data_IF_925570026289
#
_entry.id   IF_925570026289
#
_cell.length_a   1.000
_cell.length_b   1.000
_cell.length_c   1.000
_cell.angle_alpha   90.00
_cell.angle_beta   90.00
_cell.angle_gamma   90.00
#
_symmetry.space_group_name_H-M   'P 1'
#
loop_
_entity.id
_entity.type
_entity.pdbx_description
1 polymer ?
#
# COMPACT_ATOMS: atom_id res chain seq x y z
N UNK A 1 33.48 -6.62 54.32
CA UNK A 1 33.65 -6.17 53.08
C UNK A 1 33.04 -6.77 51.79
N UNK A 2 31.76 -7.17 51.55
CA UNK A 2 31.56 -8.38 50.80
C UNK A 2 31.66 -7.41 49.46
N UNK A 3 32.31 -7.68 48.36
CA UNK A 3 32.03 -7.38 46.92
C UNK A 3 30.34 -8.21 46.15
N UNK A 4 29.81 -7.72 46.01
CA UNK A 4 28.48 -8.12 45.23
C UNK A 4 29.21 -8.03 44.01
N UNK A 5 29.09 -9.35 43.45
CA UNK A 5 29.46 -9.21 41.68
C UNK A 5 27.90 -9.64 40.95
N UNK A 6 27.73 -8.02 40.23
CA UNK A 6 26.50 -8.13 39.31
C UNK A 6 26.78 -8.47 37.90
N UNK A 7 26.48 -9.81 37.68
CA UNK A 7 26.42 -10.64 36.56
C UNK A 7 25.26 -10.05 35.56
N UNK A 8 25.38 -8.71 34.66
CA UNK A 8 24.71 -8.62 33.78
C UNK A 8 24.64 -9.70 32.58
N UNK A 9 23.88 -10.52 32.56
CA UNK A 9 23.56 -11.30 31.61
C UNK A 9 23.12 -10.46 30.15
N UNK A 10 23.92 -10.38 29.29
CA UNK A 10 23.11 -9.62 28.11
C UNK A 10 22.79 -10.79 27.38
N UNK A 11 21.41 -11.45 27.34
CA UNK A 11 20.68 -11.94 26.48
C UNK A 11 20.97 -10.95 25.22
N UNK A 12 21.57 -11.61 24.30
CA UNK A 12 21.87 -11.43 22.48
C UNK A 12 20.56 -11.91 22.19
N UNK A 13 19.56 -11.26 21.69
CA UNK A 13 18.69 -12.40 21.29
C UNK A 13 19.11 -12.31 19.79
N UNK A 14 19.86 -13.42 19.19
CA UNK A 14 20.16 -14.09 18.01
C UNK A 14 18.78 -13.51 17.04
N UNK A 15 19.00 -11.97 16.36
CA UNK A 15 17.59 -12.48 15.38
C UNK A 15 17.84 -13.17 14.01
N UNK A 16 16.90 -14.38 14.27
CA UNK A 16 16.79 -15.68 13.56
C UNK A 16 16.98 -15.24 12.15
N UNK A 17 18.20 -15.49 11.62
CA UNK A 17 18.11 -14.98 10.44
C UNK A 17 17.29 -15.59 9.28
N UNK A 18 16.48 -15.51 8.36
CA UNK A 18 15.58 -15.91 7.38
C UNK A 18 16.03 -16.80 6.58
N UNK A 19 15.92 -17.88 6.76
CA UNK A 19 16.11 -19.34 5.77
C UNK A 19 15.69 -19.29 5.10
N UNK A 20 16.05 -20.84 4.17
CA UNK A 20 14.88 -21.27 2.89
C UNK A 20 14.25 -22.36 3.98
N UNK A 21 14.42 -22.28 5.13
CA UNK A 21 13.57 -23.46 5.81
C UNK A 21 12.73 -22.75 6.41
N UNK A 22 12.67 -21.60 6.55
CA UNK A 22 11.82 -20.14 7.37
C UNK A 22 10.46 -19.84 6.29
N UNK A 23 11.05 -20.67 5.19
CA UNK A 23 9.65 -20.24 4.10
C UNK A 23 8.74 -21.49 4.24
N UNK A 24 7.42 -21.99 4.01
CA UNK A 24 6.88 -22.66 4.25
C UNK A 24 5.63 -22.31 3.00
N UNK A 25 5.70 -23.63 1.90
CA UNK A 25 4.26 -23.19 0.89
C UNK A 25 3.15 -23.91 1.72
N UNK A 26 2.16 -23.20 1.17
CA UNK A 26 0.81 -23.95 1.64
C UNK A 26 -0.26 -23.91 0.38
N UNK A 27 0.65 -24.84 -0.26
CA UNK A 27 -0.16 -24.72 -2.14
C UNK A 27 -1.43 -25.63 -1.79
N UNK A 28 -2.72 -25.27 -2.29
CA UNK A 28 -3.81 -25.52 -1.83
C UNK A 28 -4.60 -25.96 -0.34
N UNK A 29 -4.29 -25.06 0.44
CA UNK A 29 -4.74 -25.19 2.00
C UNK A 29 -5.68 -24.48 2.03
N UNK A 30 -6.03 -23.02 1.59
CA UNK A 30 -6.84 -22.17 1.88
C UNK A 30 -7.93 -22.41 0.13
N UNK A 31 -9.41 -23.05 0.17
CA UNK A 31 -10.70 -23.44 -0.40
C UNK A 31 -11.51 -21.83 -0.03
N UNK A 32 -11.71 -20.80 -0.64
CA UNK A 32 -12.83 -20.24 -1.12
C UNK A 32 -14.25 -20.80 -1.12
N UNK A 33 -14.73 -19.88 -0.19
CA UNK A 33 -16.67 -20.56 -0.68
C UNK A 33 -17.24 -20.45 -2.14
N UNK A 34 -16.29 -18.88 -2.13
CA UNK A 34 -17.07 -18.59 -3.69
C UNK A 34 -15.95 -18.00 -4.18
N UNK A 35 -15.82 -18.39 -5.77
CA UNK A 35 -14.68 -18.04 -6.65
C UNK A 35 -14.42 -15.75 -6.35
N UNK A 36 -13.05 -15.96 -6.40
CA UNK A 36 -12.56 -14.77 -6.33
C UNK A 36 -12.78 -14.17 -7.85
N UNK A 37 -12.79 -12.61 -7.93
CA UNK A 37 -12.66 -11.89 -9.02
C UNK A 37 -11.26 -10.90 -9.11
N UNK A 38 -10.27 -11.25 -9.48
CA UNK A 38 -9.00 -10.36 -9.56
C UNK A 38 -9.31 -9.06 -10.26
N UNK A 39 -9.76 -8.80 -11.39
CA UNK A 39 -9.23 -7.94 -12.07
C UNK A 39 -10.81 -7.00 -12.61
N UNK A 40 -10.37 -5.61 -12.51
CA UNK A 40 -11.42 -4.70 -13.02
C UNK A 40 -10.92 -3.95 -13.92
N UNK A 41 -11.84 -3.20 -14.84
CA UNK A 41 -11.13 -1.85 -14.94
C UNK A 41 -10.90 -0.70 -14.36
N UNK A 42 -9.78 -0.14 -13.78
CA UNK A 42 -9.65 1.21 -13.26
C UNK A 42 -10.99 2.20 -13.63
N UNK A 43 -11.44 2.74 -12.90
CA UNK A 43 -12.38 4.35 -12.98
C UNK A 43 -11.75 5.06 -13.46
N UNK A 44 -10.64 5.71 -13.62
CA UNK A 44 -9.53 6.65 -14.60
C UNK A 44 -9.27 6.44 -15.48
N UNK A 45 -9.05 5.31 -15.33
CA UNK A 45 -7.96 4.54 -16.99
C UNK A 45 -9.13 3.74 -17.90
N UNK A 46 -9.90 3.12 -17.24
CA UNK A 46 -10.49 2.21 -18.19
C UNK A 46 -10.09 1.38 -17.97
N UNK A 47 -8.72 1.14 -17.79
CA UNK A 47 -7.75 0.28 -17.96
C UNK A 47 -7.25 -1.30 -16.92
N UNK A 48 -7.69 -2.78 -17.39
CA UNK A 48 -7.31 -3.38 -16.35
C UNK A 48 -6.63 -3.48 -15.15
N UNK A 49 -6.94 -3.52 -14.33
CA UNK A 49 -5.60 -3.65 -12.74
C UNK A 49 -6.10 -4.40 -11.79
N UNK A 50 -5.39 -5.08 -10.89
CA UNK A 50 -5.39 -6.26 -9.88
C UNK A 50 -6.23 -5.23 -8.64
N UNK A 51 -7.12 -6.43 -8.25
CA UNK A 51 -8.04 -6.35 -7.13
C UNK A 51 -7.72 -5.87 -5.67
N UNK A 52 -7.65 -5.31 -4.57
CA UNK A 52 -6.96 -6.06 -3.54
C UNK A 52 -7.25 -7.18 -2.84
N UNK A 53 -6.73 -7.73 -2.32
CA UNK A 53 -7.32 -8.93 -1.34
C UNK A 53 -6.56 -9.03 0.06
N UNK A 54 -6.73 -7.85 0.24
CA UNK A 54 -6.05 -7.99 2.10
C UNK A 54 -5.79 -8.90 2.79
N UNK A 55 -4.96 -9.02 3.30
CA UNK A 55 -4.52 -10.39 4.45
C UNK A 55 -4.11 -9.79 6.04
N UNK A 56 -4.26 -10.02 7.16
CA UNK A 56 -3.73 -9.38 8.34
C UNK A 56 -4.40 -10.55 8.96
N UNK A 57 -3.10 -10.58 10.17
CA UNK A 57 -2.98 -11.02 11.34
C UNK A 57 -3.20 -10.65 12.59
N UNK A 58 -4.17 -11.03 13.46
CA UNK A 58 -4.33 -10.67 14.79
C UNK A 58 -2.99 -10.12 15.73
N UNK A 59 -3.02 -9.16 16.49
CA UNK A 59 -1.94 -8.74 17.34
C UNK A 59 -1.39 -9.87 18.59
N UNK A 60 -1.98 -11.41 18.48
CA UNK A 60 -1.96 -12.93 19.49
C UNK A 60 -1.62 -13.47 18.24
N UNK A 61 -1.35 -13.22 17.07
CA UNK A 61 -0.72 -14.11 16.17
C UNK A 61 -1.90 -15.31 16.07
N UNK A 62 -2.97 -15.61 16.71
CA UNK A 62 -4.24 -16.70 16.87
C UNK A 62 -5.47 -16.31 15.64
N UNK A 63 -5.56 -15.54 15.07
CA UNK A 63 -6.40 -15.77 13.93
C UNK A 63 -5.99 -14.96 12.41
N UNK A 64 -6.32 -15.50 11.29
CA UNK A 64 -5.83 -13.92 10.24
C UNK A 64 -7.44 -14.03 9.70
N UNK A 65 -7.43 -12.80 8.51
CA UNK A 65 -8.65 -12.78 7.51
C UNK A 65 -8.03 -12.41 6.34
N UNK A 66 -8.85 -13.18 5.54
CA UNK A 66 -8.50 -12.41 4.04
C UNK A 66 -9.96 -11.96 3.35
N UNK A 67 -10.09 -10.82 2.88
CA UNK A 67 -11.05 -10.12 1.70
C UNK A 67 -10.94 -9.68 1.14
N UNK A 68 -11.79 -10.36 0.19
CA UNK A 68 -12.07 -10.50 -1.12
C UNK A 68 -13.08 -10.23 -2.20
N UNK A 69 -12.88 -9.84 -3.03
CA UNK A 69 -14.19 -9.48 -3.37
C UNK A 69 -15.08 -11.22 -4.23
N UNK A 70 -16.29 -11.35 -3.96
CA UNK A 70 -16.97 -12.27 -4.76
C UNK A 70 -16.84 -12.32 -6.53
N UNK A 71 -16.73 -12.90 -7.32
CA UNK A 71 -17.11 -13.15 -8.78
C UNK A 71 -18.64 -13.40 -9.01
N UNK A 72 -19.26 -13.57 -8.20
CA UNK A 72 -20.97 -14.12 -8.23
C UNK A 72 -21.36 -12.54 -8.12
N UNK A 73 -20.92 -11.50 -7.53
CA UNK A 73 -22.08 -10.57 -7.27
C UNK A 73 -22.19 -10.25 -5.30
N UNK A 74 -21.79 -10.88 -5.03
CA UNK A 74 -22.68 -11.39 -3.51
C UNK A 74 -21.88 -10.39 -2.66
N UNK A 75 -20.68 -9.24 -2.90
CA UNK A 75 -20.26 -8.54 -2.17
C UNK A 75 -19.16 -8.98 -1.70
N UNK A 76 -18.00 -8.41 -0.92
CA UNK A 76 -16.94 -8.07 0.03
C UNK A 76 -16.95 -9.63 0.95
N UNK A 77 -16.35 -10.64 0.67
CA UNK A 77 -16.15 -11.74 2.02
C UNK A 77 -15.28 -11.16 2.55
N UNK A 78 -15.19 -11.28 3.90
CA UNK A 78 -13.97 -11.48 4.50
C UNK A 78 -13.71 -13.23 5.28
N UNK A 79 -13.24 -13.54 4.92
CA UNK A 79 -12.60 -15.63 5.25
C UNK A 79 -12.16 -15.61 6.91
N UNK A 80 -12.10 -16.08 7.94
CA UNK A 80 -11.02 -16.20 9.21
C UNK A 80 -10.43 -17.46 7.83
N UNK A 81 -8.71 -17.87 8.36
CA UNK A 81 -7.94 -18.30 8.00
C UNK A 81 -6.93 -18.43 9.31
N UNK A 82 -6.69 -19.92 9.54
CA UNK A 82 -5.59 -20.16 10.42
C UNK A 82 -4.11 -20.03 9.64
N UNK A 83 -3.60 -18.94 10.59
CA UNK A 83 -2.09 -18.40 10.47
C UNK A 83 -1.59 -19.22 10.29
N UNK A 84 -1.11 -20.52 10.95
CA UNK A 84 -0.43 -21.32 10.16
C UNK A 84 -0.48 -22.32 9.30
N UNK A 85 -1.85 -22.92 9.23
CA UNK A 85 -2.13 -23.39 8.66
C UNK A 85 -2.62 -22.91 6.81
N UNK A 86 -3.11 -21.99 7.29
CA UNK A 86 -3.98 -21.32 5.95
C UNK A 86 -4.93 -21.71 5.77
N UNK A 87 -5.54 -22.44 6.51
CA UNK A 87 -7.02 -23.35 6.42
C UNK A 87 -7.71 -22.32 6.57
N UNK A 88 -9.28 -22.24 5.87
CA UNK A 88 -10.15 -21.22 6.34
C UNK A 88 -10.90 -21.63 7.63
N UNK A 89 -11.43 -20.98 8.75
CA UNK A 89 -12.15 -21.16 9.73
C UNK A 89 -13.56 -20.62 9.51
N UNK A 90 -14.17 -21.08 9.47
CA UNK A 90 -15.64 -20.69 9.73
C UNK A 90 -16.47 -20.38 8.47
N UNK A 91 -17.47 -19.80 8.86
CA UNK A 91 -18.08 -18.63 7.40
C UNK A 91 -17.52 -17.60 7.73
N UNK A 92 -17.23 -17.25 5.70
CA UNK A 92 -16.81 -15.72 5.51
C UNK A 92 -18.42 -14.90 6.05
N UNK A 93 -17.46 -13.61 6.16
CA UNK A 93 -18.74 -12.66 6.77
C UNK A 93 -18.69 -11.80 5.58
N UNK A 94 -20.11 -11.76 4.63
CA UNK A 94 -20.19 -11.14 3.41
C UNK A 94 -20.75 -9.92 3.60
N UNK A 95 -20.04 -8.77 3.34
CA UNK A 95 -20.35 -7.44 3.18
C UNK A 95 -21.47 -7.00 1.59
N UNK A 96 -22.87 -7.55 1.84
CA UNK A 96 -23.43 -7.84 0.21
C UNK A 96 -23.78 -6.37 -0.72
N UNK A 97 -23.34 -4.97 0.38
CA UNK A 97 -23.22 -4.01 -0.42
C UNK A 97 -21.28 -3.97 -1.10
N UNK A 98 -20.57 -3.75 -0.52
CA UNK A 98 -19.52 -4.15 -0.68
C UNK A 98 -19.28 -4.03 -2.56
N UNK A 99 -18.14 -3.22 -2.88
CA UNK A 99 -18.05 -3.14 -3.98
C UNK A 99 -16.77 -3.84 -4.17
N UNK A 100 -15.71 -3.40 -3.43
CA UNK A 100 -14.15 -3.74 -3.04
C UNK A 100 -13.83 -3.91 -2.21
N UNK A 101 -12.70 -4.60 -1.69
CA UNK A 101 -11.84 -4.30 -0.62
C UNK A 101 -11.15 -3.90 -0.52
N UNK A 102 -10.67 -2.41 0.40
CA UNK A 102 -9.68 -1.60 0.45
C UNK A 102 -8.57 -2.35 1.45
N UNK A 103 -8.71 -1.37 2.27
CA UNK A 103 -7.47 -2.14 3.73
C UNK A 103 -8.25 -3.02 4.49
N UNK A 104 -8.08 -3.82 5.68
CA UNK A 104 -8.37 -4.64 6.27
C UNK A 104 -7.19 -5.39 7.91
N UNK A 105 -7.69 -4.55 8.92
CA UNK A 105 -6.82 -4.76 10.06
C UNK A 105 -7.76 -6.22 10.94
N UNK A 106 -7.12 -6.96 11.28
CA UNK A 106 -7.34 -7.91 11.81
C UNK A 106 -7.06 -7.75 13.83
N UNK A 107 -8.11 -7.63 14.54
CA UNK A 107 -8.19 -8.03 15.97
C UNK A 107 -8.04 -9.50 16.49
N UNK A 108 -8.03 -9.56 18.20
CA UNK A 108 -7.97 -10.67 18.57
C UNK A 108 -9.46 -11.52 18.62
N UNK A 109 -10.48 -10.31 18.58
CA UNK A 109 -11.84 -10.72 18.55
C UNK A 109 -13.00 -10.19 17.19
N UNK A 110 -11.88 -10.04 16.53
CA UNK A 110 -12.58 -10.27 14.84
C UNK A 110 -11.90 -9.43 13.97
N UNK A 111 -12.54 -8.08 13.00
CA UNK A 111 -11.96 -7.39 12.10
C UNK A 111 -12.48 -6.43 11.90
N UNK A 112 -11.73 -5.38 11.10
CA UNK A 112 -12.36 -3.89 10.75
C UNK A 112 -11.78 -4.15 9.23
N UNK A 113 -12.71 -3.59 8.22
CA UNK A 113 -12.71 -3.33 7.08
C UNK A 113 -13.09 -2.07 6.21
N UNK A 114 -12.16 -2.01 4.96
CA UNK A 114 -12.46 -0.98 4.69
C UNK A 114 -12.87 -1.77 2.92
N UNK A 115 -14.09 -1.00 2.53
CA UNK A 115 -14.74 -1.19 1.55
C UNK A 115 -15.49 0.59 0.76
N UNK A 116 -16.11 0.11 -0.36
CA UNK A 116 -16.71 1.44 -0.74
C UNK A 116 -18.15 0.58 -0.92
N UNK A 117 -19.62 1.28 -0.84
CA UNK A 117 -20.70 1.04 -1.18
C UNK A 117 -21.84 2.10 -1.48
N UNK A 118 -22.93 1.29 -3.20
CA UNK A 118 -23.37 2.54 -3.63
C UNK A 118 -24.51 3.31 -2.35
N UNK A 119 -24.54 4.49 -1.54
CA UNK A 119 -25.85 4.89 -0.83
C UNK A 119 -26.93 5.79 -1.79
N UNK A 120 -28.21 5.32 -1.19
CA UNK A 120 -29.28 6.16 -1.96
C UNK A 120 -29.19 7.47 -1.40
N UNK A 121 -29.43 8.30 -2.36
CA UNK A 121 -29.94 9.58 -1.87
C UNK A 121 -28.14 10.58 -2.14
N UNK A 122 -27.35 9.62 -2.34
CA UNK A 122 -26.29 10.18 -1.97
C UNK A 122 -25.83 10.43 -3.53
N UNK A 123 -24.33 9.69 -4.33
CA UNK A 123 -23.76 9.70 -4.82
C UNK A 123 -24.03 8.67 -6.07
N UNK A 124 -24.38 7.88 -7.31
CA UNK A 124 -23.95 7.06 -7.90
C UNK A 124 -22.66 6.10 -7.76
N UNK A 125 -21.57 6.65 -7.71
CA UNK A 125 -20.65 6.27 -7.21
C UNK A 125 -20.36 5.48 -6.26
N UNK A 126 -19.61 4.70 -5.84
CA UNK A 126 -19.54 3.96 -4.52
C UNK A 126 -18.73 4.92 -2.99
N UNK A 127 -19.09 5.43 -1.94
CA UNK A 127 -18.87 5.74 -0.95
C UNK A 127 -17.95 4.93 -0.29
N UNK A 128 -16.83 5.39 0.08
CA UNK A 128 -15.96 4.88 1.04
C UNK A 128 -16.48 4.69 2.42
N UNK A 129 -16.31 2.83 3.06
CA UNK A 129 -16.94 2.56 3.85
C UNK A 129 -16.39 2.04 4.68
N UNK A 130 -16.15 1.60 6.46
CA UNK A 130 -15.14 1.32 7.08
C UNK A 130 -16.82 0.56 7.76
N UNK A 131 -16.33 -1.14 7.95
CA UNK A 131 -16.90 -2.17 9.11
C UNK A 131 -16.19 -2.34 9.98
N UNK A 132 -16.61 -2.56 11.36
CA UNK A 132 -15.93 -3.36 12.07
C UNK A 132 -16.73 -4.82 12.36
N UNK A 133 -16.20 -5.85 12.97
CA UNK A 133 -17.35 -6.93 13.27
C UNK A 133 -16.16 -7.57 14.88
N UNK A 134 -16.74 -7.75 15.64
CA UNK A 134 -16.35 -8.33 17.03
C UNK A 134 -17.22 -9.61 17.14
N UNK A 135 -16.44 -10.04 17.64
CA UNK A 135 -17.22 -12.08 17.43
C UNK A 135 -18.21 -12.33 16.91
N UNK A 136 -17.94 -12.60 15.27
CA UNK A 136 -19.06 -12.39 14.34
C UNK A 136 -20.20 -11.37 13.90
N UNK A 137 -20.14 -10.10 14.93
CA UNK A 137 -21.50 -9.50 15.23
C UNK A 137 -20.52 -8.05 14.23
N UNK A 138 -21.40 -7.26 14.00
CA UNK A 138 -21.00 -6.08 12.95
C UNK A 138 -20.88 -5.28 14.27
N UNK A 139 -20.47 -4.33 14.90
CA UNK A 139 -20.03 -3.58 15.80
C UNK A 139 -20.10 -2.40 15.59
N UNK A 140 -19.63 -1.73 14.34
CA UNK A 140 -20.32 -0.19 13.38
C UNK A 140 -20.19 -0.60 11.69
N UNK A 141 -20.58 0.60 11.36
CA UNK A 141 -20.66 1.00 9.80
C UNK A 141 -20.52 2.61 9.75
N UNK A 142 -19.63 2.76 9.46
CA UNK A 142 -19.54 4.61 9.57
C UNK A 142 -19.15 4.92 7.73
N UNK A 143 -19.86 5.93 7.28
CA UNK A 143 -19.35 5.97 5.84
C UNK A 143 -18.47 7.09 6.12
N UNK A 144 -17.09 7.21 4.98
CA UNK A 144 -15.84 8.20 4.89
C UNK A 144 -15.57 9.35 4.14
N UNK A 145 -16.97 9.13 3.47
CA UNK A 145 -17.43 9.92 2.23
C UNK A 145 -18.89 10.73 2.21
N UNK A 146 -19.52 11.05 1.08
CA UNK A 146 -20.20 11.84 0.76
C UNK A 146 -20.64 13.31 1.07
N UNK A 147 -21.63 13.34 1.24
CA UNK A 147 -22.33 14.93 1.87
C UNK A 147 -22.22 15.61 3.36
N UNK A 148 -22.29 13.99 3.55
CA UNK A 148 -22.11 14.68 5.12
C UNK A 148 -20.30 15.20 5.94
N UNK A 149 -19.65 15.33 4.52
CA UNK A 149 -18.24 15.84 5.04
C UNK A 149 -18.48 16.76 4.46
N UNK A 150 -17.21 17.84 5.28
CA UNK A 150 -16.67 19.37 4.63
C UNK A 150 -15.92 19.00 3.66
N UNK A 151 -16.37 20.20 2.65
CA UNK A 151 -15.46 20.03 1.47
C UNK A 151 -15.96 19.85 0.47
N UNK A 152 -15.13 19.04 -0.55
CA UNK A 152 -16.22 18.39 -1.56
C UNK A 152 -16.47 17.20 -1.30
N UNK A 153 -17.71 16.98 -1.70
CA UNK A 153 -18.79 15.49 -1.24
C UNK A 153 -17.57 14.31 -2.06
N UNK A 154 -17.54 13.56 -1.28
CA UNK A 154 -16.45 12.62 -2.05
C UNK A 154 -16.90 10.96 -2.07
N UNK A 155 -16.62 10.55 -3.49
CA UNK A 155 -16.89 9.34 -3.46
C UNK A 155 -15.55 8.24 -3.67
N UNK A 156 -15.23 7.54 -3.91
CA UNK A 156 -14.33 6.28 -4.48
C UNK A 156 -14.73 5.15 -5.16
N UNK A 157 -14.64 5.24 -6.54
CA UNK A 157 -15.74 4.73 -7.54
C UNK A 157 -14.66 3.08 -7.26
N UNK A 158 -12.96 3.20 -7.23
CA UNK A 158 -12.42 2.39 -7.02
C UNK A 158 -11.45 2.50 -5.54
N UNK A 159 -11.46 1.43 -4.65
CA UNK A 159 -11.26 1.90 -3.13
C UNK A 159 -9.78 1.31 -3.12
N UNK A 160 -8.92 2.15 -3.76
CA UNK A 160 -7.65 2.42 -4.25
C UNK A 160 -7.35 2.50 -2.62
N UNK A 161 -7.15 1.88 -0.76
CA UNK A 161 -7.30 2.48 -0.14
C UNK A 161 -6.61 1.87 1.16
N UNK A 162 -6.03 1.96 2.10
CA UNK A 162 -5.41 1.19 3.02
C UNK A 162 -6.35 1.93 4.63
N UNK A 163 -6.48 0.59 5.65
CA UNK A 163 -6.46 0.96 6.49
C UNK A 163 -5.84 0.07 7.53
N UNK A 164 -5.95 0.83 8.47
CA UNK A 164 -4.20 0.59 10.07
C UNK A 164 -5.22 1.05 10.88
N UNK A 165 -4.51 0.29 12.27
CA UNK A 165 -5.20 0.56 13.57
C UNK A 165 -3.93 1.18 14.59
N UNK A 166 -3.35 2.50 15.00
CA UNK A 166 -2.86 2.55 16.05
C UNK A 166 -4.10 2.25 17.51
N UNK A 167 -2.78 1.51 18.31
CA UNK A 167 -3.75 1.15 19.86
C UNK A 167 -3.31 2.45 20.96
N UNK A 168 -2.23 2.87 19.87
CA UNK A 168 -1.44 3.84 21.33
C UNK A 168 -1.83 4.85 20.61
N UNK A 169 -2.33 5.37 19.38
CA UNK A 169 -2.95 6.22 18.94
C UNK A 169 -4.50 6.41 19.66
N UNK A 170 -5.28 4.83 19.57
CA UNK A 170 -6.48 5.10 19.83
C UNK A 170 -8.01 5.06 18.61
N UNK A 171 -7.08 4.93 17.66
CA UNK A 171 -7.50 5.16 15.90
C UNK A 171 -7.32 4.18 15.25
N UNK A 172 -8.43 4.01 14.42
CA UNK A 172 -8.56 3.61 13.20
C UNK A 172 -8.09 4.93 11.60
N UNK A 173 -7.07 4.59 10.71
CA UNK A 173 -6.87 5.59 10.36
C UNK A 173 -7.45 5.00 8.58
N UNK A 174 -7.79 5.47 7.65
CA UNK A 174 -8.14 5.25 6.38
C UNK A 174 -7.64 5.81 5.67
N UNK A 175 -6.83 5.66 4.45
CA UNK A 175 -6.11 6.57 3.45
C UNK A 175 -6.81 6.03 2.03
N UNK A 176 -7.78 7.07 1.55
CA UNK A 176 -8.68 6.69 0.40
C UNK A 176 -8.02 7.13 -0.64
N UNK A 177 -7.88 6.83 -2.23
CA UNK A 177 -8.12 7.52 -3.07
C UNK A 177 -9.61 7.85 -3.16
N UNK A 178 -9.90 9.17 -3.76
CA UNK A 178 -11.14 9.70 -4.00
C UNK A 178 -11.75 10.67 -5.26
N UNK A 179 -12.76 10.51 -5.19
CA UNK A 179 -12.90 11.59 -6.30
C UNK A 179 -13.92 12.65 -6.13
N UNK A 180 -13.91 13.81 -6.30
CA UNK A 180 -15.08 14.61 -5.55
C UNK A 180 -16.49 14.51 -6.83
N UNK A 181 -17.25 14.41 -6.43
CA UNK A 181 -18.67 13.87 -7.01
C UNK A 181 -19.39 15.24 -7.08
N UNK A 182 -19.36 16.54 -6.58
CA UNK A 182 -20.04 17.80 -6.77
C UNK A 182 -18.95 18.75 -6.52
N UNK A 183 -19.64 20.15 -6.61
CA UNK A 183 -18.42 20.81 -6.32
C UNK A 183 -17.52 21.46 -7.54
N UNK A 184 -16.91 22.22 -7.60
CA UNK A 184 -16.01 22.80 -8.46
C UNK A 184 -14.96 21.64 -8.90
N UNK A 185 -14.51 21.05 -8.39
CA UNK A 185 -13.79 19.96 -8.29
C UNK A 185 -14.46 18.25 -9.11
N UNK A 186 -15.70 18.34 -8.95
CA UNK A 186 -16.26 17.24 -9.60
C UNK A 186 -15.42 16.45 -10.82
N UNK A 187 -15.36 15.29 -10.56
CA UNK A 187 -14.40 13.95 -11.10
C UNK A 187 -12.35 14.53 -10.89
N UNK A 188 -12.06 15.07 -10.11
CA UNK A 188 -10.97 15.31 -10.19
C UNK A 188 -10.93 14.11 -9.04
N UNK A 189 -9.52 13.77 -8.72
CA UNK A 189 -9.00 12.53 -7.94
C UNK A 189 -8.31 13.24 -7.37
N UNK A 190 -8.33 12.56 -6.22
CA UNK A 190 -7.21 13.00 -5.14
C UNK A 190 -7.36 12.22 -3.96
N UNK A 191 -6.76 12.41 -2.71
CA UNK A 191 -7.17 11.39 -1.58
C UNK A 191 -7.51 11.93 -0.62
N UNK A 192 -7.84 11.50 0.55
CA UNK A 192 -8.35 11.90 1.90
C UNK A 192 -8.03 11.14 2.89
N UNK A 193 -7.80 11.13 4.00
CA UNK A 193 -7.05 10.58 5.64
C UNK A 193 -8.23 11.05 6.45
N UNK A 194 -9.25 9.67 7.20
CA UNK A 194 -10.31 9.85 8.04
C UNK A 194 -9.44 9.28 9.25
N UNK A 195 -9.93 9.59 10.35
CA UNK A 195 -9.73 9.09 11.38
C UNK A 195 -10.88 8.56 11.83
N UNK A 196 -10.83 7.40 12.50
CA UNK A 196 -12.33 6.72 13.23
C UNK A 196 -12.07 6.04 14.45
N UNK A 197 -12.24 6.23 15.64
CA UNK A 197 -12.37 6.10 16.67
C UNK A 197 -12.80 4.87 16.84
N UNK A 198 -12.39 3.39 18.08
CA UNK A 198 -12.75 2.17 18.57
C UNK A 198 -14.32 2.07 18.06
N UNK A 199 -15.00 3.54 18.89
CA UNK A 199 -16.20 3.17 18.59
C UNK A 199 -17.00 3.49 17.18
N UNK A 200 -16.18 3.78 16.03
CA UNK A 200 -17.13 3.83 14.43
C UNK A 200 -17.16 5.38 14.37
N UNK A 201 -16.74 6.34 15.32
CA UNK A 201 -17.02 7.99 14.99
C UNK A 201 -15.94 8.03 14.54
N UNK A 202 -16.01 8.80 13.19
CA UNK A 202 -15.14 9.97 12.75
C UNK A 202 -14.73 10.85 13.33
N UNK A 203 -13.52 11.30 13.07
CA UNK A 203 -13.05 12.48 14.28
C UNK A 203 -12.09 13.36 13.11
N UNK A 204 -12.50 14.63 12.82
CA UNK A 204 -11.03 15.69 12.54
C UNK A 204 -10.36 15.86 13.40
N UNK A 205 -9.34 15.22 12.87
CA UNK A 205 -7.67 15.88 13.52
C UNK A 205 -7.52 16.99 12.78
N UNK A 206 -7.41 17.67 13.83
CA UNK A 206 -6.05 19.30 13.03
C UNK A 206 -5.18 18.99 12.00
N UNK A 207 -4.74 18.75 11.23
CA UNK A 207 -3.52 18.71 11.12
C UNK A 207 -3.31 17.33 10.70
N UNK A 208 -4.00 16.95 10.04
CA UNK A 208 -4.14 15.02 10.58
C UNK A 208 -4.69 15.00 9.83
N UNK A 209 -5.80 14.92 9.46
CA UNK A 209 -7.19 14.72 8.63
C UNK A 209 -7.27 15.33 7.36
N UNK A 210 -7.39 14.85 6.24
CA UNK A 210 -7.60 15.94 5.09
C UNK A 210 -8.45 14.94 3.98
N UNK A 211 -9.83 16.19 3.76
CA UNK A 211 -10.34 15.61 2.45
C UNK A 211 -10.10 16.07 0.88
N UNK A 212 -8.62 16.13 0.92
CA UNK A 212 -8.35 16.64 -0.26
C UNK A 212 -6.65 16.48 -0.42
N UNK A 213 -5.89 15.54 -0.46
CA UNK A 213 -4.67 15.43 -0.17
C UNK A 213 -3.42 15.61 -1.35
N UNK A 214 -2.94 14.58 -1.99
CA UNK A 214 -2.33 14.63 -3.26
C UNK A 214 -3.33 14.75 -4.44
N UNK A 215 -3.23 15.62 -5.17
CA UNK A 215 -4.51 15.96 -6.17
C UNK A 215 -3.88 14.80 -7.74
N UNK A 216 -4.72 14.41 -8.24
CA UNK A 216 -4.52 13.35 -9.18
C UNK A 216 -3.99 12.22 -8.58
N UNK A 217 -3.85 11.79 -7.94
CA UNK A 217 -3.43 10.84 -6.84
C UNK A 217 -4.04 9.41 -7.33
N UNK A 218 -3.36 8.16 -7.48
CA UNK A 218 -4.43 7.03 -7.62
C UNK A 218 -2.78 6.23 -7.07
N UNK A 219 -1.95 6.54 -6.08
CA UNK A 219 -0.88 5.47 -6.13
C UNK A 219 -0.76 6.25 -3.82
N UNK A 220 -1.31 5.30 -3.04
CA UNK A 220 -0.70 5.61 -1.94
C UNK A 220 -0.14 4.41 -1.38
N UNK A 221 0.40 4.95 -0.09
CA UNK A 221 0.91 3.76 1.04
C UNK A 221 0.77 4.32 2.12
N UNK A 222 0.66 3.29 3.31
CA UNK A 222 -0.28 4.39 4.64
C UNK A 222 0.31 2.93 5.84
N UNK A 223 0.91 3.85 7.01
CA UNK A 223 1.13 3.15 7.62
C UNK A 223 1.40 3.63 9.26
N UNK A 224 0.54 2.88 10.66
CA UNK A 224 0.18 3.64 11.60
C UNK A 224 1.38 4.12 12.24
N UNK A 225 1.46 5.33 13.20
CA UNK A 225 2.19 5.82 13.57
C UNK A 225 1.70 5.94 15.61
N UNK A 226 2.27 6.20 16.47
CA UNK A 226 2.18 6.23 17.93
C UNK A 226 0.74 7.63 18.34
N UNK A 227 1.04 8.67 17.36
CA UNK A 227 0.02 9.67 17.16
C UNK A 227 -0.33 10.48 15.75
N UNK A 228 -1.21 10.66 15.65
CA UNK A 228 -1.80 11.32 14.01
C UNK A 228 -1.04 12.34 13.66
N UNK A 229 -0.01 12.95 12.70
CA UNK A 229 -0.49 12.23 11.33
C UNK A 229 0.23 10.76 11.56
N UNK A 230 -0.40 10.18 10.75
CA UNK A 230 0.25 8.69 10.31
C UNK A 230 1.20 8.77 9.37
N UNK A 231 2.01 7.94 9.06
CA UNK A 231 3.09 7.96 7.76
C UNK A 231 2.33 7.93 6.74
N UNK A 232 2.48 8.11 5.67
CA UNK A 232 1.96 8.70 4.37
C UNK A 232 2.40 8.52 3.19
N UNK A 233 2.38 8.57 2.22
CA UNK A 233 2.99 8.14 0.65
C UNK A 233 2.02 8.50 0.14
N UNK A 234 2.21 9.40 -0.96
CA UNK A 234 1.30 9.45 -2.56
C UNK A 234 2.14 9.51 -3.97
N UNK A 235 1.69 8.77 -4.72
CA UNK A 235 2.53 8.87 -6.46
C UNK A 235 1.56 10.07 -6.67
N UNK A 236 1.85 10.99 -7.60
CA UNK A 236 1.38 12.35 -8.15
C UNK A 236 1.52 11.25 -9.52
N UNK A 237 0.45 11.93 -10.71
CA UNK A 237 0.34 11.84 -11.90
C UNK A 237 1.61 12.53 -12.68
N UNK A 238 1.86 13.81 -12.04
CA UNK A 238 3.12 14.57 -12.34
C UNK A 238 4.69 13.92 -12.28
N UNK A 239 4.53 12.99 -12.03
CA UNK A 239 6.13 11.98 -11.58
C UNK A 239 6.77 12.13 -10.36
N UNK A 240 5.98 11.77 -9.68
CA UNK A 240 6.77 12.02 -8.38
C UNK A 240 6.05 11.49 -7.00
N UNK A 241 6.76 10.20 -6.61
CA UNK A 241 6.50 9.68 -5.17
C UNK A 241 6.86 10.80 -3.79
N UNK A 242 6.13 11.22 -3.23
CA UNK A 242 5.87 11.85 -1.80
C UNK A 242 5.84 11.33 -0.46
N UNK A 243 6.91 11.39 0.40
CA UNK A 243 6.46 11.53 2.08
C UNK A 243 5.63 12.55 2.37
N UNK A 244 4.52 12.74 3.04
CA UNK A 244 3.65 13.46 3.58
C UNK A 244 4.29 13.96 4.58
N UNK A 245 4.90 15.36 4.83
CA UNK A 245 5.68 15.60 6.56
C UNK A 245 5.09 15.85 7.26
N UNK A 246 3.72 16.81 6.67
CA UNK A 246 2.85 17.47 7.58
C UNK A 246 1.50 17.00 7.00
N UNK A 247 0.39 18.04 7.19
CA UNK A 247 -0.64 17.22 7.08
C UNK A 247 -1.23 16.84 5.37
N UNK A 248 -1.23 16.34 5.30
CA UNK A 248 -2.35 15.66 3.66
C UNK A 248 -2.29 17.20 2.78
N UNK A 249 -1.48 18.26 2.87
CA UNK A 249 -1.65 19.07 1.49
C UNK A 249 -1.29 18.42 0.40
N UNK A 250 -1.00 19.45 -0.62
CA UNK A 250 -0.54 18.79 -2.06
C UNK A 250 0.83 18.34 -1.70
N UNK A 251 1.50 17.38 -3.14
CA UNK A 251 2.44 16.79 -3.03
C UNK A 251 3.64 17.27 -2.82
N UNK A 252 3.57 18.71 -3.38
CA UNK A 252 4.92 19.67 -3.50
C UNK A 252 4.89 20.06 -1.45
N UNK A 253 4.77 19.64 -0.88
CA UNK A 253 4.70 19.96 0.71
C UNK A 253 5.75 19.17 1.42
N UNK A 254 5.35 18.05 0.68
CA UNK A 254 6.30 16.61 1.09
C UNK A 254 7.42 16.43 1.02
N UNK A 255 8.43 15.03 1.18
CA UNK A 255 9.49 14.74 0.69
C UNK A 255 9.92 13.88 -0.13
N UNK A 256 10.02 14.62 -1.95
CA UNK A 256 10.25 14.16 -2.44
C UNK A 256 10.75 12.79 -2.40
N UNK A 257 10.53 11.69 -2.83
CA UNK A 257 11.20 10.20 -2.54
C UNK A 257 11.73 9.54 -4.03
N UNK A 258 11.07 10.02 -5.15
CA UNK A 258 11.61 9.62 -6.45
C UNK A 258 10.70 10.17 -7.14
N UNK A 259 11.55 10.47 -8.47
CA UNK A 259 10.89 10.85 -9.61
C UNK A 259 10.53 9.45 -10.33
N UNK A 260 9.00 10.08 -10.79
CA UNK A 260 9.03 8.16 -11.68
C UNK A 260 8.31 9.15 -13.35
N UNK A 261 8.04 8.14 -14.19
CA UNK A 261 8.04 8.53 -15.40
C UNK A 261 6.78 9.62 -15.75
N UNK A 262 6.36 10.06 -16.87
CA UNK A 262 4.81 10.15 -16.94
C UNK A 262 4.67 10.83 -17.89
N UNK A 263 4.08 9.92 -18.65
CA UNK A 263 3.90 10.25 -20.21
C UNK A 263 2.64 11.58 -20.50
N UNK A 264 3.30 12.94 -20.69
CA UNK A 264 2.73 13.77 -21.54
C UNK A 264 1.84 14.81 -20.08
N UNK A 265 1.59 13.95 -19.38
CA UNK A 265 0.36 15.17 -17.87
C UNK A 265 -1.24 15.09 -19.00
N UNK A 266 -1.24 13.74 -19.62
CA UNK A 266 -3.03 13.57 -20.15
C UNK A 266 -3.76 13.02 -19.21
N UNK A 267 -4.99 13.70 -19.16
CA UNK A 267 -6.43 12.90 -18.37
C UNK A 267 -6.42 11.53 -18.56
N UNK A 268 -5.35 10.87 -19.20
CA UNK A 268 -6.03 9.07 -19.28
C UNK A 268 -4.63 8.25 -19.78
N UNK A 269 -3.57 9.07 -18.72
CA UNK A 269 -2.44 8.78 -18.02
C UNK A 269 -2.30 7.90 -16.57
N UNK A 270 -1.64 6.72 -16.76
CA UNK A 270 -1.86 6.10 -15.40
C UNK A 270 -0.50 6.74 -14.73
N UNK A 271 -1.12 7.11 -13.53
CA UNK A 271 -0.98 8.27 -12.65
C UNK A 271 0.08 8.01 -12.03
N UNK A 272 1.84 8.26 -12.34
CA UNK A 272 2.56 8.00 -11.16
C UNK A 272 2.96 6.62 -12.11
N UNK A 273 4.48 6.48 -11.32
CA UNK A 273 5.33 5.26 -10.92
C UNK A 273 4.36 3.58 -10.07
N UNK A 274 3.81 4.60 -9.57
CA UNK A 274 2.83 3.32 -8.42
C UNK A 274 1.58 2.75 -9.40
N UNK A 275 1.49 2.80 -10.66
CA UNK A 275 0.60 2.81 -11.23
C UNK A 275 0.51 1.13 -11.23
N UNK A 276 -0.90 0.49 -11.01
CA UNK A 276 -0.80 -1.01 -11.29
C UNK A 276 -0.61 -1.67 -10.18
N UNK A 277 0.43 -1.23 -9.84
CA UNK A 277 0.99 -2.21 -8.60
C UNK A 277 0.67 -1.97 -7.21
N UNK A 278 0.78 -2.76 -6.03
CA UNK A 278 0.58 -2.24 -4.56
C UNK A 278 1.82 -2.09 -4.21
N UNK A 279 2.01 -0.92 -3.97
CA UNK A 279 2.78 -0.78 -3.11
C UNK A 279 2.80 -0.54 -1.20
N UNK A 280 4.32 -0.98 -0.73
CA UNK A 280 3.28 -1.11 0.89
C UNK A 280 4.67 -0.38 1.91
N UNK A 281 3.82 0.62 2.88
CA UNK A 281 4.72 0.77 4.06
C UNK A 281 4.55 0.25 5.14
N UNK A 282 6.00 -0.24 5.85
CA UNK A 282 5.46 -0.81 6.91
C UNK A 282 6.76 -0.42 8.15
N UNK A 283 6.21 -0.39 9.17
CA UNK A 283 7.11 0.11 10.74
C UNK A 283 7.85 -0.76 11.09
N UNK A 284 8.89 -0.84 11.24
CA UNK A 284 10.01 -1.47 12.26
C UNK A 284 9.13 -1.79 13.20
N UNK A 285 9.61 -3.16 14.06
CA UNK A 285 8.71 -3.49 15.10
C UNK A 285 9.41 -2.54 16.23
N UNK A 286 8.55 -2.11 16.70
CA UNK A 286 9.52 -1.68 18.10
C UNK A 286 10.51 -0.09 17.88
N UNK A 287 9.70 0.13 16.95
CA UNK A 287 10.97 1.55 16.26
C UNK A 287 9.79 2.91 15.99
N UNK A 288 10.37 3.65 15.52
CA UNK A 288 9.77 5.13 15.16
C UNK A 288 9.93 4.94 13.64
N UNK A 289 11.10 4.04 12.51
CA UNK A 289 11.35 3.77 11.30
C UNK A 289 10.58 2.94 10.70
N UNK A 290 10.83 3.31 9.53
CA UNK A 290 9.45 2.77 7.89
C UNK A 290 10.37 2.51 6.89
N UNK A 291 10.01 1.28 6.31
CA UNK A 291 10.29 0.88 4.68
C UNK A 291 9.37 0.79 3.90
N UNK A 292 9.16 1.79 2.78
CA UNK A 292 8.34 1.43 1.65
C UNK A 292 9.12 0.63 0.38
N UNK A 293 8.26 0.23 0.00
CA UNK A 293 8.60 -0.47 -1.23
C UNK A 293 7.96 -0.19 -2.56
N UNK A 294 8.09 -0.01 -3.22
CA UNK A 294 7.58 -0.06 -4.87
C UNK A 294 8.05 -0.49 -6.46
N UNK A 295 7.55 -0.25 -7.58
CA UNK A 295 7.94 -0.92 -8.28
C UNK A 295 8.04 0.46 -9.25
N UNK A 296 9.28 0.65 -10.28
CA UNK A 296 9.75 1.55 -10.68
C UNK A 296 10.34 1.44 -11.99
N UNK A 297 10.39 2.12 -13.27
CA UNK A 297 11.31 2.26 -14.27
C UNK A 297 12.47 3.03 -13.84
N UNK A 298 12.20 3.86 -12.74
CA UNK A 298 13.42 4.87 -12.93
C UNK A 298 13.16 6.06 -13.10
N UNK A 299 14.20 7.17 -12.95
CA UNK A 299 14.04 8.24 -13.64
C UNK A 299 15.48 8.83 -13.99
N UNK A 300 16.01 9.51 -14.85
CA UNK A 300 16.75 9.75 -15.10
C UNK A 300 16.75 11.52 -16.59
N UNK A 301 17.94 11.88 -16.98
CA UNK A 301 17.33 12.72 -17.71
C UNK A 301 16.63 13.72 -17.85
N UNK A 302 16.42 14.35 -16.17
CA UNK A 302 15.49 14.96 -16.10
C UNK A 302 14.94 16.26 -16.56
N UNK A 303 13.79 16.65 -17.27
CA UNK A 303 13.62 17.95 -17.78
C UNK A 303 12.45 18.63 -17.48
N UNK A 304 12.62 20.10 -17.87
CA UNK A 304 11.10 20.58 -16.82
C UNK A 304 10.13 20.07 -17.26
N UNK A 305 9.24 19.82 -16.22
CA UNK A 305 7.47 20.10 -16.39
C UNK A 305 6.63 21.34 -16.55
N UNK A 306 6.71 21.43 -17.68
CA UNK A 306 6.16 23.10 -18.28
C UNK A 306 4.71 23.05 -17.73
N UNK A 307 3.92 21.87 -17.74
CA UNK A 307 2.53 22.36 -17.08
C UNK A 307 2.36 22.46 -15.42
N UNK A 308 3.02 21.79 -14.71
CA UNK A 308 3.10 21.81 -13.14
C UNK A 308 4.43 23.07 -12.34
N UNK A 309 4.89 23.60 -13.44
CA UNK A 309 5.61 24.61 -13.19
C UNK A 309 6.96 24.06 -11.93
N UNK A 310 7.71 25.41 -11.43
CA UNK A 310 8.57 24.58 -10.50
C UNK A 310 9.05 23.39 -9.54
N UNK A 311 9.72 23.07 -9.82
CA UNK A 311 9.88 21.66 -8.82
C UNK A 311 9.53 20.06 -9.19
N UNK A 312 9.11 20.40 -10.31
CA UNK A 312 8.11 19.37 -11.03
C UNK A 312 9.34 18.88 -12.53
N UNK A 313 9.72 17.64 -12.33
CA UNK A 313 10.12 17.35 -13.49
C UNK A 313 9.60 16.31 -14.66
N UNK A 314 9.61 16.13 -15.89
CA UNK A 314 9.53 14.72 -16.11
C UNK A 314 11.04 14.24 -16.32
N UNK A 315 10.88 12.99 -16.96
CA UNK A 315 12.41 11.64 -16.48
C UNK A 315 11.71 11.24 -17.76
N UNK A 316 13.34 10.83 -18.11
CA UNK A 316 13.18 9.87 -18.77
C UNK A 316 13.25 8.28 -18.42
N UNK A 317 12.82 7.19 -18.79
CA UNK A 317 13.15 5.77 -17.47
C UNK A 317 14.27 5.36 -17.91
N UNK A 318 14.76 4.90 -16.75
CA UNK A 318 16.37 4.43 -16.35
C UNK A 318 16.07 2.99 -17.22
N UNK A 319 15.12 2.35 -16.99
CA UNK A 319 14.56 0.65 -17.95
C UNK A 319 13.29 0.43 -18.04
N UNK A 320 13.07 -0.18 -19.20
CA UNK A 320 12.14 -0.11 -20.03
C UNK A 320 10.93 -0.66 -19.05
N UNK A 321 11.42 -1.99 -18.15
CA UNK A 321 10.63 -2.45 -17.42
C UNK A 321 11.12 -2.35 -15.69
N UNK A 322 10.18 -2.25 -15.02
CA UNK A 322 10.05 -2.36 -13.75
C UNK A 322 10.62 -3.32 -12.84
N UNK A 323 11.66 -2.63 -12.00
CA UNK A 323 12.48 -2.95 -10.84
C UNK A 323 11.74 -2.40 -9.64
N UNK A 324 12.06 -3.52 -8.50
CA UNK A 324 11.78 -3.25 -7.02
C UNK A 324 12.63 -1.97 -6.75
N UNK A 325 12.30 -0.84 -5.92
CA UNK A 325 13.03 0.03 -5.37
C UNK A 325 12.74 0.18 -3.71
N UNK A 326 13.28 0.42 -2.49
CA UNK A 326 12.62 0.93 -1.48
C UNK A 326 13.42 2.00 -0.83
N UNK A 327 12.43 2.50 0.00
CA UNK A 327 12.98 3.85 0.48
C UNK A 327 12.83 3.71 2.59
N UNK A 328 14.02 4.32 2.94
CA UNK A 328 13.83 3.98 4.36
C UNK A 328 13.66 5.24 5.01
N UNK A 329 13.08 5.35 5.74
CA UNK A 329 12.51 6.51 6.92
C UNK A 329 13.08 6.27 8.32
N UNK A 330 13.29 7.54 8.44
CA UNK A 330 13.57 7.51 10.64
C UNK A 330 12.19 7.63 11.30
N UNK A 331 11.47 8.39 10.47
CA UNK A 331 10.58 8.65 11.30
C UNK A 331 9.21 8.78 10.22
N UNK A 332 8.05 9.15 10.51
CA UNK A 332 7.12 9.24 9.66
C UNK A 332 7.19 10.48 8.99
N UNK A 333 7.99 11.54 8.97
CA UNK A 333 8.31 12.61 8.34
C UNK A 333 9.19 12.69 7.55
N UNK A 334 10.48 12.14 7.84
CA UNK A 334 11.75 12.18 7.62
C UNK A 334 12.92 10.61 6.73
N UNK A 335 12.59 11.57 5.12
CA UNK A 335 13.75 10.37 4.60
C UNK A 335 14.62 9.91 5.40
N UNK A 336 14.87 8.78 4.97
CA UNK A 336 16.65 8.43 4.82
C UNK A 336 17.66 8.85 3.88
N UNK A 337 18.73 9.24 3.60
CA UNK A 337 18.79 9.66 2.39
C UNK A 337 18.41 10.82 1.84
N UNK A 338 18.96 11.30 0.55
CA UNK A 338 19.15 12.74 -0.41
C UNK A 338 17.26 12.15 -0.76
N UNK A 339 16.79 13.63 -1.04
CA UNK A 339 15.61 13.94 -1.62
C UNK A 339 16.26 13.37 -3.27
N UNK A 340 15.04 12.86 -4.00
CA UNK A 340 15.15 13.28 -5.39
C UNK A 340 15.52 14.19 -5.90
N UNK A 341 15.85 14.20 -7.32
CA UNK A 341 16.13 15.74 -7.50
C UNK A 341 15.08 15.94 -8.07
N UNK A 342 14.65 17.72 -7.82
CA UNK A 342 14.10 18.64 -9.37
C UNK A 342 14.76 19.45 -9.86
N UNK A 343 16.22 18.93 -10.04
CA UNK A 343 17.32 20.01 -10.91
C UNK A 343 16.94 19.40 -12.39
N UNK A 344 16.76 20.28 -13.38
CA UNK A 344 16.52 20.30 -14.32
C UNK A 344 17.82 19.88 -15.37
N UNK A 345 18.29 19.24 -16.04
CA UNK A 345 19.39 18.95 -16.79
C UNK A 345 20.19 17.79 -15.80
N UNK A 346 19.66 17.22 -14.89
CA UNK A 346 20.20 16.08 -14.16
C UNK A 346 20.42 15.03 -14.81
N UNK A 347 21.17 14.65 -15.04
CA UNK A 347 21.49 13.40 -16.53
C UNK A 347 21.16 11.69 -15.57
N UNK A 348 21.74 11.71 -14.23
CA UNK A 348 21.64 10.31 -13.58
C UNK A 348 20.02 9.96 -12.99
N UNK A 349 19.45 11.48 -12.68
CA UNK A 349 17.91 11.17 -11.80
C UNK A 349 18.22 10.96 -10.75
N UNK A 350 17.58 9.93 -10.22
CA UNK A 350 17.54 9.22 -9.31
C UNK A 350 18.32 8.28 -8.51
N UNK A 351 19.42 8.63 -8.81
CA UNK A 351 21.11 7.55 -8.63
C UNK A 351 20.59 7.25 -6.71
N UNK A 352 20.19 8.06 -5.87
CA UNK A 352 19.93 7.62 -4.44
C UNK A 352 19.00 6.95 -4.14
N UNK A 353 18.21 6.46 -5.31
CA UNK A 353 16.98 5.36 -4.99
C UNK A 353 17.37 3.46 -4.80
N UNK A 354 17.45 3.30 -3.86
CA UNK A 354 17.80 1.91 -3.34
C UNK A 354 17.18 0.98 -4.07
N UNK A 355 17.75 0.05 -5.31
CA UNK A 355 16.93 -0.32 -5.76
C UNK A 355 17.38 -2.20 -5.46
N UNK A 356 16.19 -2.75 -5.22
CA UNK A 356 15.94 -4.66 -5.10
C UNK A 356 16.61 -5.22 -5.62
N UNK A 357 15.74 -4.76 -6.91
CA UNK A 357 16.29 -5.44 -8.20
C UNK A 357 16.63 -4.71 -9.57
N UNK A 358 17.25 -5.34 -10.07
CA UNK A 358 17.98 -4.92 -11.47
C UNK A 358 18.24 -5.56 -12.94
N UNK A 359 17.07 -6.00 -12.85
CA UNK A 359 16.78 -7.21 -13.90
C UNK A 359 16.29 -7.10 -15.00
N UNK A 360 16.14 -7.58 -16.12
CA UNK A 360 15.31 -7.43 -17.29
C UNK A 360 13.94 -7.87 -17.21
N UNK A 361 13.71 -8.58 -16.15
CA UNK A 361 12.31 -9.14 -16.12
C UNK A 361 11.28 -7.78 -15.10
N UNK A 362 10.44 -8.16 -15.60
CA UNK A 362 9.41 -6.81 -15.27
C UNK A 362 8.96 -7.17 -13.97
N UNK A 363 8.61 -6.76 -12.90
CA UNK A 363 8.62 -6.52 -11.46
C UNK A 363 6.97 -6.00 -11.34
N UNK A 364 6.32 -6.81 -10.35
CA UNK A 364 5.18 -6.07 -10.18
C UNK A 364 4.36 -6.04 -8.57
N UNK A 365 3.79 -5.92 -7.83
CA UNK A 365 2.92 -6.12 -6.42
C UNK A 365 4.19 -5.89 -5.53
N UNK A 366 4.87 -5.28 -5.35
CA UNK A 366 6.13 -5.37 -4.17
C UNK A 366 4.98 -4.99 -2.94
N UNK A 367 5.62 -5.29 -1.99
CA UNK A 367 5.43 -5.54 -0.85
C UNK A 367 6.47 -5.50 0.39
N UNK A 368 6.20 -4.57 1.34
CA UNK A 368 7.23 -4.86 2.38
C UNK A 368 6.36 -5.50 3.89
N UNK A 369 7.28 -6.06 4.65
CA UNK A 369 6.47 -6.65 5.66
C UNK A 369 8.12 -6.72 6.56
N UNK A 370 8.02 -5.96 8.26
CA UNK A 370 9.05 -5.85 9.16
C UNK A 370 8.54 -7.24 9.52
N UNK A 371 9.71 -8.04 10.76
CA UNK A 371 10.11 -9.13 11.81
C UNK A 371 10.37 -8.56 13.30
N UNK A 372 11.35 -7.48 12.65
CA UNK A 372 11.47 -6.81 14.04
C UNK A 372 12.16 -5.49 13.86
N UNK A 373 12.97 -4.70 15.07
CA UNK A 373 13.47 -3.54 14.73
C UNK A 373 14.20 -3.41 13.42
N UNK A 374 15.24 -4.52 12.64
CA UNK A 374 16.17 -4.18 12.21
C UNK A 374 16.29 -5.13 10.82
N UNK A 375 14.41 -5.58 10.78
CA UNK A 375 14.95 -7.08 9.26
C UNK A 375 13.19 -6.99 8.86
N UNK A 376 13.40 -6.72 7.43
CA UNK A 376 12.10 -6.63 6.45
C UNK A 376 12.41 -7.85 5.38
N UNK A 377 11.05 -8.41 5.00
CA UNK A 377 11.11 -9.06 3.72
C UNK A 377 10.18 -8.21 2.47
N UNK A 378 11.33 -7.78 1.88
CA UNK A 378 10.26 -7.16 0.22
C UNK A 378 9.98 -8.87 -0.59
N UNK A 379 8.87 -8.50 -1.36
CA UNK A 379 8.41 -9.73 -1.79
C UNK A 379 7.58 -8.82 -3.36
N UNK A 380 7.92 -9.58 -3.87
CA UNK A 380 6.97 -8.86 -5.72
C UNK A 380 6.93 -10.44 -6.37
N UNK A 381 6.23 -9.85 -7.77
CA UNK A 381 5.98 -10.76 -8.65
C UNK A 381 6.78 -10.75 -9.87
N UNK A 382 7.42 -11.90 -10.52
CA UNK A 382 8.11 -11.57 -11.50
C UNK A 382 7.36 -11.97 -13.33
N UNK A 383 7.62 -10.93 -13.72
CA UNK A 383 6.84 -11.40 -15.61
C UNK A 383 8.12 -10.99 -16.29
N UNK A 384 8.80 -12.48 -17.22
CA UNK A 384 9.67 -12.98 -18.25
C UNK A 384 9.38 -12.94 -19.22
N UNK A 385 10.58 -12.45 -20.21
CA UNK A 385 10.11 -12.25 -21.73
C UNK A 385 9.03 -10.58 -21.75
N UNK A 386 9.33 -9.81 -21.25
CA UNK A 386 8.33 -8.61 -20.65
C UNK A 386 8.46 -7.72 -22.32
N UNK A 387 7.26 -7.74 -22.46
CA UNK A 387 6.92 -6.67 -23.70
C UNK A 387 5.63 -5.52 -22.94
N UNK A 388 6.87 -4.35 -22.44
CA UNK A 388 6.81 -3.18 -22.30
C UNK A 388 6.17 -2.13 -23.00
N UNK A 389 5.27 -2.15 -24.45
CA UNK A 389 4.70 -1.52 -25.03
C UNK A 389 3.64 -0.23 -24.23
N UNK A 390 3.10 -1.11 -22.96
CA UNK A 390 2.18 -0.14 -22.39
C UNK A 390 2.93 0.39 -21.42
N UNK A 391 3.03 1.66 -21.26
CA UNK A 391 4.04 2.45 -20.12
C UNK A 391 3.17 2.63 -19.19
N UNK A 392 2.12 2.35 -19.01
CA UNK A 392 0.89 2.41 -17.83
C UNK A 392 0.61 1.62 -16.58
N UNK A 393 0.53 0.17 -17.44
CA UNK A 393 0.21 -0.52 -16.70
C UNK A 393 1.41 -2.10 -16.34
N UNK A 394 2.57 -1.67 -16.25
CA UNK A 394 3.56 -2.64 -16.68
C UNK A 394 3.36 -3.51 -17.88
N UNK A 395 4.45 -4.59 -17.89
CA UNK A 395 4.77 -5.18 -19.07
C UNK A 395 3.86 -6.55 -19.17
N UNK A 396 3.24 -7.16 -20.41
CA UNK A 396 2.89 -8.15 -20.17
C UNK A 396 3.95 -9.29 -20.55
N UNK A 397 3.61 -10.36 -20.23
CA UNK A 397 4.96 -11.73 -20.31
C UNK A 397 4.37 -12.82 -19.83
N UNK A 398 5.13 -13.95 -19.45
CA UNK A 398 4.87 -15.02 -18.95
C UNK A 398 5.07 -14.91 -17.31
N UNK A 399 4.10 -15.11 -16.16
CA UNK A 399 4.88 -15.30 -14.95
C UNK A 399 5.93 -15.56 -14.64
N UNK A 400 6.42 -15.32 -13.74
CA UNK A 400 7.95 -16.15 -13.90
C UNK A 400 7.76 -16.10 -11.97
N UNK A 401 7.35 -15.87 -11.32
CA UNK A 401 6.75 -16.42 -9.89
C UNK A 401 7.15 -15.23 -8.99
N UNK A 402 6.63 -15.36 -7.58
CA UNK A 402 6.80 -14.79 -6.65
C UNK A 402 8.28 -14.63 -6.12
N UNK A 403 9.24 -13.31 -5.93
CA UNK A 403 10.01 -13.53 -5.47
C UNK A 403 10.41 -12.93 -3.80
N UNK A 404 11.33 -12.78 -3.29
CA UNK A 404 11.37 -12.14 -2.15
C UNK A 404 13.34 -12.13 -2.07
N UNK A 405 13.50 -10.64 -1.07
CA UNK A 405 14.84 -10.70 -0.90
C UNK A 405 14.72 -9.89 1.07
N UNK A 406 15.38 -10.64 2.23
CA UNK A 406 15.04 -9.88 2.70
C UNK A 406 16.38 -8.74 2.73
N UNK A 407 15.80 -7.65 3.71
CA UNK A 407 16.84 -6.61 4.02
C UNK A 407 16.83 -5.47 5.05
N UNK A 408 17.97 -5.49 5.79
CA UNK A 408 18.79 -4.81 7.05
C UNK A 408 17.59 -2.97 7.25
N UNK A 409 17.60 -2.87 8.20
CA UNK A 409 16.96 -1.61 8.48
C UNK A 409 17.53 -0.10 7.90
N UNK A 410 18.75 -0.41 6.95
CA UNK A 410 19.49 0.25 6.34
C UNK A 410 19.84 0.12 4.63
N UNK A 411 18.65 -1.05 4.60
CA UNK A 411 18.42 -0.93 3.53
C UNK A 411 19.37 -2.04 2.48
N UNK A 412 20.28 -2.43 3.40
CA UNK A 412 21.12 -3.63 2.84
C UNK A 412 20.77 -4.50 2.68
N UNK A 413 20.69 -5.80 1.35
CA UNK A 413 20.40 -6.88 1.02
C UNK A 413 20.95 -8.07 2.31
N UNK A 414 20.04 -8.94 2.61
CA UNK A 414 20.68 -9.53 3.56
C UNK A 414 20.75 -10.86 3.31
N UNK A 415 21.70 -11.54 2.62
CA UNK A 415 21.95 -12.89 2.00
C UNK A 415 21.51 -13.85 2.85
N UNK A 416 20.10 -14.71 1.41
CA UNK A 416 19.21 -15.35 1.52
C UNK A 416 20.11 -16.80 1.10
N UNK A 417 20.02 -18.08 2.08
CA UNK A 417 20.81 -19.11 1.64
C UNK A 417 19.95 -19.66 0.72
N UNK A 418 21.09 -20.15 -0.71
CA UNK A 418 20.72 -21.24 -1.66
C UNK A 418 18.98 -21.04 -2.20
N UNK A 419 19.24 -21.35 -3.23
CA UNK A 419 17.99 -20.93 -4.32
C UNK A 419 16.30 -21.45 -3.73
N UNK A 420 15.86 -20.82 -2.93
CA UNK A 420 14.39 -20.99 -2.82
C UNK A 420 13.34 -21.82 -4.02
N UNK A 421 13.37 -22.59 -4.16
CA UNK A 421 12.67 -23.16 -4.99
C UNK A 421 11.10 -22.30 -5.16
N UNK A 422 11.05 -21.33 -6.35
CA UNK A 422 10.19 -20.77 -7.05
C UNK A 422 8.93 -21.51 -6.23
N UNK A 423 7.97 -20.75 -5.75
CA UNK A 423 6.54 -21.06 -4.89
C UNK A 423 5.79 -21.59 -6.90
N UNK A 424 5.62 -22.19 -7.96
CA UNK A 424 4.69 -22.03 -9.06
C UNK A 424 3.01 -22.04 -8.39
N UNK A 425 3.28 -20.90 -7.84
CA UNK A 425 1.45 -20.43 -8.29
C UNK A 425 1.03 -20.63 -9.60
N UNK A 426 0.11 -21.59 -9.90
CA UNK A 426 -0.04 -21.60 -11.18
C UNK A 426 -1.88 -21.01 -10.61
N UNK A 427 -1.12 -19.70 -11.15
CA UNK A 427 -2.54 -18.33 -11.58
C UNK A 427 -2.93 -19.02 -13.16
N UNK A 428 -3.65 -19.82 -12.85
CA UNK A 428 -4.17 -19.83 -14.64
C UNK A 428 -5.11 -18.84 -15.31
N UNK A 429 -4.61 -17.44 -16.15
CA UNK A 429 -5.22 -16.75 -16.55
C UNK A 429 -6.50 -16.92 -17.36
#
# INVERSE_FOLDING_TARGET
>A
MSRLLTFTASLALAAAQLTSSSLENHVDTLTLGSSFNPIKEAYWTGLPHHRRTPFAVSPDGKTAFLAYLDASGTGVHVQGVDPKTFAAVGTPVALKSGKEAGGLVAHNDGFAILTNEVVSGESKDPLPVIYKYTNGKQAFRTLLGGSGFSGNALASPDINGDLVFSEKAGYYAAYIVVTSYSGDASGHFGDAIRYITPAGKVEEIQGASSSWGCSHNTGIAFEAADEPPFASLCSEDQGAIWLNTETQGMSNNGVKVSNEHVINGASNEPMGGMGGSYSSLARFIGTDSYIFSWVSRGAVDLTLNDWMGEGYTHAANRTNNRNVAIALFSDKKTLVGEQASSKVGAKDGDSQVNWVTDGANDCSNAHAATFDASTALVTWEEISDPICEFEAMGCKGKFAGTKFQAVDSKGKKLALPSPLMTPTLLVTW
#
